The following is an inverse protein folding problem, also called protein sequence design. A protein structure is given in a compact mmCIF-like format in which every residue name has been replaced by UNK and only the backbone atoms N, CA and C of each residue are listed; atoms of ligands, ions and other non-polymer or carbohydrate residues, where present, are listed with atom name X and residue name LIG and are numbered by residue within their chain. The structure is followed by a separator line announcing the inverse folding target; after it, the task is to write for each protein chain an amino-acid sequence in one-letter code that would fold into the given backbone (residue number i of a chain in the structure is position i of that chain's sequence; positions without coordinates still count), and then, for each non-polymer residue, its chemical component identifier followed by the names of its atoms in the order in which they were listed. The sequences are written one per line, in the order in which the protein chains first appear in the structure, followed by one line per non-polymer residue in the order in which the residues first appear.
data_IF_995419589451
#
_entry.id   IF_995419589451
#
_cell.length_a   1.000
_cell.length_b   1.000
_cell.length_c   1.000
_cell.angle_alpha   90.00
_cell.angle_beta   90.00
_cell.angle_gamma   90.00
#
_symmetry.space_group_name_H-M   'P 1'
#
loop_
_entity.id
_entity.type
_entity.pdbx_description
1 polymer ?
#
# COMPACT_ATOMS: atom_id res chain seq x y z
N UNK A 1 -19.16 5.30 -20.10
CA UNK A 1 -18.83 3.95 -19.38
C UNK A 1 -17.29 3.71 -20.00
N UNK A 2 -16.73 3.79 -18.96
CA UNK A 2 -15.67 2.38 -19.02
C UNK A 2 -15.00 2.19 -17.43
N UNK A 3 -14.63 1.01 -17.28
CA UNK A 3 -14.72 0.22 -16.53
C UNK A 3 -13.54 0.16 -15.42
N UNK A 4 -13.29 1.48 -14.72
CA UNK A 4 -12.61 1.65 -14.14
C UNK A 4 -11.70 0.66 -12.67
N UNK A 5 -12.80 -0.58 -12.44
CA UNK A 5 -12.14 -1.98 -12.13
C UNK A 5 -11.08 -2.39 -13.32
N UNK A 6 -10.06 -1.80 -13.52
CA UNK A 6 -8.64 -2.83 -14.19
C UNK A 6 -8.94 -3.68 -13.06
N UNK A 7 -9.68 -4.81 -13.32
CA UNK A 7 -8.98 -6.23 -12.08
C UNK A 7 -8.13 -7.08 -12.16
N UNK A 8 -7.08 -6.44 -11.64
CA UNK A 8 -5.48 -6.38 -12.11
C UNK A 8 -5.51 -7.84 -11.28
N UNK A 9 -6.51 -8.30 -10.00
CA UNK A 9 -6.84 -9.51 -9.73
C UNK A 9 -7.71 -10.25 -10.49
N UNK A 10 -7.30 -11.28 -11.44
CA UNK A 10 -8.66 -11.70 -12.32
C UNK A 10 -9.28 -12.11 -11.23
N UNK A 11 -10.82 -12.67 -11.91
CA UNK A 11 -11.31 -13.65 -11.37
C UNK A 11 -11.19 -14.90 -10.82
N UNK A 12 -10.67 -15.41 -11.99
CA UNK A 12 -10.09 -16.64 -11.79
C UNK A 12 -8.95 -17.37 -10.98
N UNK A 13 -8.29 -18.07 -10.95
CA UNK A 13 -7.52 -18.77 -10.04
C UNK A 13 -6.16 -18.61 -10.92
N UNK A 14 -5.04 -17.99 -10.52
CA UNK A 14 -3.91 -17.68 -11.11
C UNK A 14 -3.15 -18.93 -10.79
N UNK A 15 -2.54 -19.56 -11.64
CA UNK A 15 -1.60 -21.27 -11.43
C UNK A 15 -0.51 -21.17 -10.69
N UNK A 16 0.27 -21.91 -9.96
CA UNK A 16 1.38 -22.01 -8.88
C UNK A 16 2.52 -22.78 -9.63
N UNK A 17 3.72 -21.92 -9.45
CA UNK A 17 5.03 -23.10 -9.72
C UNK A 17 4.69 -24.72 -9.43
N UNK A 18 5.04 -25.28 -10.04
CA UNK A 18 4.69 -26.68 -10.01
C UNK A 18 6.53 -27.00 -9.50
N UNK A 19 7.72 -26.75 -10.49
CA UNK A 19 9.06 -26.38 -10.37
C UNK A 19 9.77 -25.39 -10.02
N UNK A 20 10.92 -25.19 -9.33
CA UNK A 20 12.20 -24.28 -8.99
C UNK A 20 12.58 -24.12 -10.80
N UNK A 21 13.41 -22.72 -10.67
CA UNK A 21 13.76 -21.85 -12.27
C UNK A 21 12.83 -22.34 -13.67
N UNK A 22 11.50 -21.77 -12.93
CA UNK A 22 10.57 -21.39 -14.05
C UNK A 22 10.95 -20.28 -14.59
N UNK A 23 10.78 -19.92 -15.94
CA UNK A 23 11.08 -18.53 -17.07
C UNK A 23 10.13 -19.13 -17.50
N UNK A 24 9.42 -17.54 -17.98
CA UNK A 24 8.20 -17.43 -18.65
C UNK A 24 8.10 -16.47 -19.78
N UNK A 25 7.47 -15.96 -20.51
CA UNK A 25 7.43 -14.98 -21.76
C UNK A 25 5.97 -14.43 -20.80
N UNK A 26 5.91 -13.10 -20.65
CA UNK A 26 5.05 -11.74 -20.51
C UNK A 26 4.68 -11.20 -20.48
N UNK A 27 4.02 -10.64 -21.86
CA UNK A 27 4.18 -9.08 -23.02
C UNK A 27 3.54 -8.41 -22.51
N UNK A 28 2.72 -8.13 -21.15
CA UNK A 28 2.01 -6.87 -21.03
C UNK A 28 3.56 -6.19 -19.51
N UNK A 29 4.98 -7.03 -20.10
CA UNK A 29 6.12 -6.46 -18.95
C UNK A 29 7.21 -5.73 -19.59
N UNK A 30 7.85 -4.79 -19.45
CA UNK A 30 8.64 -3.73 -20.21
C UNK A 30 9.62 -4.73 -20.65
N UNK A 31 10.05 -6.04 -19.43
CA UNK A 31 10.98 -6.58 -19.72
C UNK A 31 10.49 -8.18 -19.79
N UNK A 32 10.11 -8.53 -20.56
CA UNK A 32 8.92 -9.68 -20.54
C UNK A 32 9.25 -11.16 -20.24
N UNK A 33 10.58 -11.78 -20.58
CA UNK A 33 11.38 -12.90 -19.91
C UNK A 33 11.30 -12.31 -18.42
N UNK A 34 10.32 -13.23 -17.67
CA UNK A 34 10.12 -13.38 -16.18
C UNK A 34 10.83 -14.73 -15.47
N UNK A 35 11.91 -14.55 -15.18
CA UNK A 35 12.78 -15.34 -14.11
C UNK A 35 11.78 -15.54 -12.55
N UNK A 36 11.18 -16.56 -12.20
CA UNK A 36 10.50 -17.09 -11.33
C UNK A 36 11.74 -17.83 -10.07
N UNK A 37 11.21 -17.32 -8.79
CA UNK A 37 11.93 -17.74 -7.79
C UNK A 37 11.26 -19.40 -7.31
N UNK A 38 12.19 -20.04 -6.31
CA UNK A 38 11.56 -21.31 -6.14
C UNK A 38 10.08 -21.04 -5.48
N UNK A 39 9.02 -22.06 -5.53
CA UNK A 39 7.66 -21.51 -4.87
C UNK A 39 7.70 -20.78 -3.11
N UNK A 40 8.37 -20.91 -2.89
CA UNK A 40 8.64 -20.13 -1.13
C UNK A 40 9.74 -19.10 -1.65
N UNK A 41 9.76 -18.44 -2.34
CA UNK A 41 11.00 -17.37 -3.06
C UNK A 41 10.31 -16.42 -2.49
N UNK A 42 10.92 -15.10 -2.96
CA UNK A 42 10.54 -13.61 -2.73
C UNK A 42 10.77 -12.86 -4.03
N UNK A 43 12.13 -12.77 -4.81
CA UNK A 43 12.61 -11.72 -5.68
C UNK A 43 12.42 -12.32 -6.96
N UNK A 44 12.03 -11.47 -8.22
CA UNK A 44 11.76 -12.01 -9.29
C UNK A 44 12.49 -11.17 -10.27
N UNK A 45 13.53 -12.09 -11.31
CA UNK A 45 14.17 -11.67 -12.45
C UNK A 45 13.35 -11.37 -13.27
N UNK A 46 13.66 -10.33 -14.28
CA UNK A 46 13.26 -9.88 -15.53
C UNK A 46 14.33 -9.44 -16.49
N UNK A 47 13.93 -10.07 -17.96
CA UNK A 47 14.54 -9.81 -18.98
C UNK A 47 14.00 -9.13 -20.19
N UNK A 48 14.54 -8.89 -20.91
CA UNK A 48 14.47 -7.64 -22.15
C UNK A 48 14.19 -9.19 -23.18
N UNK A 49 15.36 -9.73 -23.64
CA UNK A 49 15.33 -10.79 -24.62
C UNK A 49 16.53 -11.30 -24.04
N UNK A 50 16.13 -13.04 -24.42
CA UNK A 50 17.44 -14.32 -24.08
C UNK A 50 18.90 -13.68 -23.93
N UNK A 51 19.06 -12.61 -24.71
CA UNK A 51 20.90 -12.17 -25.19
C UNK A 51 20.47 -11.02 -24.21
N UNK A 52 20.10 -10.47 -23.21
CA UNK A 52 20.35 -9.16 -22.37
C UNK A 52 20.63 -9.83 -21.00
N UNK A 53 21.24 -9.20 -19.98
CA UNK A 53 21.42 -9.39 -18.63
C UNK A 53 20.22 -9.16 -17.65
N UNK A 54 20.16 -10.42 -16.65
CA UNK A 54 18.90 -10.52 -16.36
C UNK A 54 18.79 -9.29 -15.00
N UNK A 55 17.69 -8.21 -14.69
CA UNK A 55 18.04 -7.49 -13.91
C UNK A 55 16.53 -7.23 -12.95
N UNK A 56 17.14 -7.20 -11.45
CA UNK A 56 15.73 -7.07 -10.60
C UNK A 56 15.24 -5.67 -10.54
N UNK A 57 13.75 -5.76 -9.92
CA UNK A 57 13.15 -4.22 -10.30
C UNK A 57 13.59 -3.80 -8.95
N UNK A 58 14.23 -2.08 -9.23
CA UNK A 58 14.68 -0.99 -8.25
C UNK A 58 13.63 -1.27 -7.13
N UNK A 59 12.56 -1.50 -6.94
CA UNK A 59 11.20 -1.61 -6.03
C UNK A 59 12.04 -2.98 -4.90
N UNK A 60 12.90 -3.52 -5.49
CA UNK A 60 13.14 -5.19 -4.33
C UNK A 60 14.07 -4.38 -3.78
N UNK A 61 15.32 -4.08 -4.52
CA UNK A 61 16.48 -3.63 -4.27
C UNK A 61 16.94 -3.62 -2.79
N UNK A 62 16.31 -2.91 -2.06
CA UNK A 62 16.33 -3.20 -0.13
C UNK A 62 16.25 -4.06 0.22
N UNK A 63 15.06 -4.52 0.30
CA UNK A 63 14.83 -6.38 0.33
C UNK A 63 15.58 -7.24 0.32
N UNK A 64 16.42 -6.92 -1.14
CA UNK A 64 17.33 -7.97 -1.77
C UNK A 64 18.49 -8.18 -1.12
N UNK A 65 19.21 -6.68 -1.04
CA UNK A 65 19.99 -6.09 -0.32
C UNK A 65 20.16 -6.30 1.14
N UNK A 66 19.03 -6.90 1.80
CA UNK A 66 19.14 -7.21 2.91
C UNK A 66 18.90 -8.11 3.24
N UNK A 67 17.79 -9.01 2.45
CA UNK A 67 18.19 -10.89 2.15
C UNK A 67 19.54 -11.57 2.20
N UNK A 68 20.58 -10.99 0.66
CA UNK A 68 21.17 -11.24 0.53
C UNK A 68 22.68 -11.36 1.73
N UNK A 69 22.62 -10.23 2.34
CA UNK A 69 23.37 -9.71 3.71
C UNK A 69 23.16 -10.76 4.89
N UNK A 70 21.85 -11.31 5.37
CA UNK A 70 21.54 -12.22 6.42
C UNK A 70 21.10 -13.32 6.09
N UNK A 71 21.33 -14.07 5.32
CA UNK A 71 20.98 -15.13 4.76
C UNK A 71 22.46 -16.30 4.33
N UNK A 72 22.64 -17.29 5.65
CA UNK A 72 23.63 -18.30 5.40
C UNK A 72 23.07 -19.29 4.17
N UNK A 73 23.18 -18.67 2.93
CA UNK A 73 23.61 -19.50 1.91
C UNK A 73 22.36 -20.46 1.26
N UNK A 74 21.41 -19.54 1.66
CA UNK A 74 19.73 -20.21 1.25
C UNK A 74 19.33 -19.40 0.17
N UNK A 75 19.44 -19.63 -0.46
CA UNK A 75 19.54 -19.25 -2.53
C UNK A 75 17.85 -18.96 -2.85
N UNK A 76 17.22 -20.00 -2.22
CA UNK A 76 15.43 -20.18 -2.57
C UNK A 76 14.59 -18.79 -2.55
N UNK A 77 14.96 -18.26 -2.18
CA UNK A 77 14.40 -16.83 -2.54
C UNK A 77 14.52 -15.99 -3.71
N UNK A 78 15.81 -16.71 -4.57
CA UNK A 78 16.02 -15.87 -5.62
C UNK A 78 15.99 -16.90 -6.45
N UNK A 79 15.59 -16.40 -8.03
CA UNK A 79 15.28 -17.22 -9.55
C UNK A 79 16.84 -18.20 -9.64
N UNK A 80 16.63 -19.54 -9.69
CA UNK A 80 17.48 -20.18 -10.18
C UNK A 80 18.58 -20.10 -11.42
N UNK A 81 17.92 -19.58 -12.24
CA UNK A 81 19.20 -18.34 -13.33
C UNK A 81 19.72 -17.93 -12.87
N UNK A 82 19.76 -17.12 -11.58
CA UNK A 82 20.68 -16.02 -10.99
C UNK A 82 21.74 -16.77 -9.84
N UNK A 83 21.31 -18.26 -9.41
CA UNK A 83 21.52 -18.80 -8.48
C UNK A 83 23.01 -18.85 -8.57
N UNK A 84 23.47 -19.51 -10.05
CA UNK A 84 25.10 -20.21 -10.35
C UNK A 84 26.14 -18.61 -10.42
N UNK A 85 25.79 -17.71 -11.00
CA UNK A 85 26.50 -16.82 -10.67
C UNK A 85 26.94 -15.87 -9.03
N UNK A 86 25.99 -16.70 -8.14
CA UNK A 86 26.43 -15.77 -6.90
C UNK A 86 27.60 -16.51 -6.04
N UNK A 87 28.50 -17.27 -6.74
CA UNK A 87 29.54 -17.63 -5.67
C UNK A 87 30.41 -16.76 -5.66
N UNK A 88 30.42 -16.34 -4.38
CA UNK A 88 31.37 -15.59 -3.67
C UNK A 88 30.79 -14.01 -3.54
N UNK A 89 31.55 -13.08 -2.67
CA UNK A 89 30.20 -12.13 -1.77
C UNK A 89 31.08 -10.80 -3.17
N UNK A 90 30.66 -10.56 -3.95
CA UNK A 90 30.41 -9.54 -5.50
C UNK A 90 28.84 -9.09 -5.29
N UNK A 91 28.31 -8.22 -4.28
CA UNK A 91 26.91 -7.30 -4.53
C UNK A 91 27.37 -6.72 -5.54
N UNK A 92 28.14 -6.54 -6.69
CA UNK A 92 28.49 -5.91 -7.57
C UNK A 92 27.96 -6.84 -9.03
N UNK A 93 27.00 -7.87 -8.90
CA UNK A 93 26.72 -8.28 -10.33
C UNK A 93 25.14 -8.62 -9.93
N UNK A 94 24.28 -7.88 -9.30
CA UNK A 94 22.96 -7.62 -9.53
C UNK A 94 22.51 -6.64 -10.25
N UNK A 95 22.09 -6.94 -11.67
CA UNK A 95 21.12 -5.75 -11.95
C UNK A 95 20.04 -5.12 -11.67
N UNK A 96 19.70 -3.87 -11.99
CA UNK A 96 18.64 -3.07 -11.75
C UNK A 96 17.70 -2.17 -12.45
N UNK A 97 16.77 -2.51 -12.60
CA UNK A 97 15.95 -1.40 -13.84
C UNK A 97 14.79 -1.14 -12.57
N UNK A 98 14.22 0.20 -13.12
CA UNK A 98 13.14 0.83 -12.48
C UNK A 98 12.09 0.10 -13.28
N UNK A 99 10.87 0.40 -12.81
CA UNK A 99 9.40 -0.02 -13.24
C UNK A 99 9.37 -1.45 -14.06
N UNK A 100 10.54 -2.31 -13.78
CA UNK A 100 9.86 -3.80 -14.85
C UNK A 100 9.11 -5.12 -14.17
N UNK A 101 9.02 -4.72 -12.43
CA UNK A 101 8.17 -5.82 -12.27
C UNK A 101 6.57 -5.54 -12.38
N UNK A 102 6.01 -6.71 -11.97
CA UNK A 102 4.15 -6.99 -11.70
C UNK A 102 4.06 -5.50 -11.28
N UNK A 103 3.84 -5.47 -9.69
CA UNK A 103 3.47 -4.20 -9.01
C UNK A 103 3.94 -2.77 -9.56
N UNK A 104 5.15 -2.37 -10.11
CA UNK A 104 5.43 -1.38 -10.75
C UNK A 104 4.43 -0.64 -12.18
N UNK A 105 4.13 -2.13 -12.68
CA UNK A 105 3.49 -2.05 -13.69
C UNK A 105 1.91 -2.57 -13.47
N UNK A 106 1.53 -2.58 -12.39
CA UNK A 106 0.04 -2.98 -12.29
C UNK A 106 -0.21 -4.07 -13.37
N UNK A 107 0.26 -5.61 -13.11
CA UNK A 107 0.36 -6.45 -14.21
C UNK A 107 0.03 -7.04 -12.98
N UNK A 108 -0.69 -8.45 -13.02
CA UNK A 108 -1.27 -9.86 -12.63
C UNK A 108 0.16 -10.65 -12.66
N UNK A 109 1.10 -11.31 -12.15
CA UNK A 109 2.03 -12.24 -12.47
C UNK A 109 1.82 -13.35 -13.12
N UNK A 110 1.71 -14.57 -14.15
CA UNK A 110 1.11 -15.49 -14.81
C UNK A 110 1.31 -16.44 -13.95
N UNK A 111 2.47 -16.67 -12.85
CA UNK A 111 2.54 -17.47 -11.45
C UNK A 111 1.96 -17.07 -10.27
N UNK A 112 0.97 -17.14 -9.57
CA UNK A 112 0.72 -16.70 -8.26
C UNK A 112 1.62 -17.93 -7.08
N UNK A 113 2.09 -16.94 -5.83
CA UNK A 113 2.64 -17.70 -4.76
C UNK A 113 2.35 -18.88 -4.06
N UNK A 114 0.62 -18.94 -4.36
CA UNK A 114 0.17 -19.73 -3.92
C UNK A 114 -1.03 -19.76 -2.56
N UNK A 115 -1.74 -20.50 -2.09
CA UNK A 115 -2.55 -20.25 -1.15
C UNK A 115 -1.81 -20.74 0.41
N UNK A 116 -2.42 -19.62 1.12
CA UNK A 116 -1.97 -20.39 2.77
C UNK A 116 -3.21 -20.09 3.55
N UNK A 117 -3.03 -21.16 4.26
CA UNK A 117 -4.08 -20.89 5.25
C UNK A 117 -5.04 -19.85 5.93
N UNK A 118 -4.57 -18.72 6.13
CA UNK A 118 -4.82 -17.39 6.48
C UNK A 118 -5.20 -16.69 5.42
N UNK A 119 -4.20 -16.50 4.10
CA UNK A 119 -3.98 -15.46 3.68
C UNK A 119 -4.74 -15.38 2.78
N UNK A 120 -5.27 -13.99 2.31
CA UNK A 120 -6.34 -13.30 1.12
C UNK A 120 -6.02 -14.10 -0.45
N UNK A 121 -6.68 -13.65 -1.37
CA UNK A 121 -6.53 -13.69 -3.21
C UNK A 121 -5.33 -13.29 -3.23
N UNK A 122 -5.51 -11.54 -2.59
CA UNK A 122 -3.85 -10.98 -3.15
C UNK A 122 -3.06 -11.87 -2.83
N UNK A 123 -2.63 -11.87 -1.22
CA UNK A 123 -2.05 -13.07 -0.89
C UNK A 123 -1.06 -13.61 -1.73
N UNK A 124 -2.69 -14.73 -2.32
CA UNK A 124 -2.08 -15.45 -3.01
C UNK A 124 -1.62 -15.76 -4.11
N UNK A 125 -1.72 -14.74 -5.10
CA UNK A 125 -1.13 -13.54 -5.98
C UNK A 125 -0.05 -13.54 -5.65
N UNK A 126 0.56 -12.58 -4.96
CA UNK A 126 1.05 -10.72 -4.55
C UNK A 126 2.18 -11.47 -4.04
N UNK A 127 2.44 -13.02 -3.44
CA UNK A 127 3.26 -13.33 -2.02
C UNK A 127 4.47 -13.08 -2.14
N UNK A 128 5.26 -13.13 -3.55
CA UNK A 128 6.44 -13.16 -3.55
C UNK A 128 7.21 -11.91 -3.46
N UNK A 129 6.20 -10.45 -3.97
CA UNK A 129 6.61 -9.16 -3.33
C UNK A 129 5.94 -8.81 -1.82
N UNK A 130 4.93 -9.54 -1.49
CA UNK A 130 4.82 -9.09 -0.23
C UNK A 130 6.18 -9.78 1.17
N UNK A 131 6.89 -10.99 0.84
CA UNK A 131 7.91 -11.60 1.25
C UNK A 131 8.97 -10.42 1.01
N UNK A 132 9.35 -10.54 -0.45
CA UNK A 132 10.28 -9.72 -0.75
C UNK A 132 10.38 -7.98 0.06
N UNK A 133 8.77 -7.37 0.61
CA UNK A 133 8.79 -6.35 1.52
C UNK A 133 8.92 -6.81 2.96
N UNK A 134 8.47 -7.91 3.16
CA UNK A 134 8.92 -8.31 4.76
C UNK A 134 10.50 -8.38 4.81
N UNK A 135 11.45 -8.25 3.67
CA UNK A 135 12.88 -8.53 3.95
C UNK A 135 13.20 -6.48 3.77
N UNK A 136 12.75 -6.20 3.39
CA UNK A 136 12.76 -4.38 3.01
C UNK A 136 12.81 -4.08 4.66
N UNK A 137 11.67 -4.41 5.29
CA UNK A 137 11.39 -3.82 6.32
C UNK A 137 12.30 -4.69 7.49
N UNK A 138 13.35 -5.27 7.36
CA UNK A 138 14.40 -5.77 8.17
C UNK A 138 13.63 -7.29 8.64
N UNK A 139 12.54 -8.06 8.37
CA UNK A 139 11.82 -9.50 8.82
C UNK A 139 11.98 -10.44 7.49
N UNK A 140 12.75 -11.57 7.96
CA UNK A 140 12.65 -12.58 6.72
C UNK A 140 11.28 -13.35 6.60
N UNK A 141 11.17 -13.98 5.64
CA UNK A 141 9.68 -14.90 5.68
C UNK A 141 9.21 -15.86 6.43
N UNK A 142 9.66 -15.95 7.41
CA UNK A 142 9.44 -16.96 8.58
C UNK A 142 9.32 -16.26 9.52
N UNK A 143 9.62 -14.97 10.13
CA UNK A 143 9.51 -14.57 10.82
C UNK A 143 11.03 -13.86 12.16
N UNK A 144 11.67 -14.19 11.50
CA UNK A 144 13.43 -13.86 12.02
C UNK A 144 13.16 -12.67 11.53
N UNK A 145 13.50 -11.69 12.78
CA UNK A 145 14.21 -10.06 12.72
C UNK A 145 15.59 -9.98 12.32
N UNK A 146 16.13 -9.55 11.26
CA UNK A 146 17.29 -8.99 11.17
C UNK A 146 17.67 -7.45 11.15
N UNK A 147 16.76 -6.94 10.92
CA UNK A 147 17.23 -5.10 10.95
C UNK A 147 15.82 -4.69 11.95
N UNK A 148 15.49 -4.45 12.88
CA UNK A 148 14.68 -4.44 14.03
C UNK A 148 14.41 -2.66 13.69
N UNK A 149 15.55 -2.12 13.90
CA UNK A 149 15.39 -0.61 13.08
C UNK A 149 14.52 -0.15 11.92
N UNK A 150 14.50 -0.86 10.85
CA UNK A 150 14.07 -1.18 9.95
C UNK A 150 12.13 -1.28 9.87
N UNK A 151 11.66 -1.68 11.04
CA UNK A 151 10.59 -2.00 11.27
C UNK A 151 9.95 -0.83 10.97
N UNK A 152 8.44 -0.43 10.26
CA UNK A 152 7.55 1.08 10.27
C UNK A 152 7.17 0.66 11.95
N UNK A 153 7.32 2.27 12.31
CA UNK A 153 6.63 2.45 13.52
C UNK A 153 5.42 1.87 14.07
N UNK A 154 4.62 1.93 12.86
CA UNK A 154 2.78 2.18 12.95
C UNK A 154 2.50 0.63 12.76
N UNK A 155 3.19 -0.40 12.31
CA UNK A 155 2.96 -1.70 12.95
C UNK A 155 3.80 -2.29 14.25
N UNK A 156 4.49 -1.67 14.72
CA UNK A 156 5.33 -2.30 16.31
C UNK A 156 4.19 -2.37 17.58
N UNK A 157 2.98 -1.35 17.70
CA UNK A 157 2.27 -1.99 18.42
C UNK A 157 1.84 -2.97 18.36
N UNK A 158 1.48 -3.57 16.76
CA UNK A 158 0.31 -4.66 17.12
C UNK A 158 1.27 -5.89 16.82
N UNK A 159 3.40 -5.84 16.90
CA UNK A 159 3.68 -7.30 16.95
C UNK A 159 4.02 -7.64 18.76
N UNK A 160 2.98 -8.20 19.21
CA UNK A 160 2.47 -8.18 20.64
C UNK A 160 3.34 -9.15 20.70
N UNK A 161 5.01 -9.29 20.42
CA UNK A 161 5.75 -10.91 20.65
C UNK A 161 5.99 -10.97 22.38
N UNK A 162 5.94 -11.78 22.23
CA UNK A 162 5.75 -12.50 23.97
C UNK A 162 7.18 -12.74 24.48
N UNK A 163 7.89 -12.73 23.39
CA UNK A 163 9.47 -12.85 23.71
C UNK A 163 10.31 -12.62 22.48
N UNK A 164 10.90 -11.68 22.58
CA UNK A 164 12.19 -11.24 21.39
C UNK A 164 13.45 -11.65 21.59
N UNK A 165 13.13 -13.04 22.28
CA UNK A 165 14.66 -13.35 23.17
C UNK A 165 15.43 -14.18 21.44
N UNK A 166 14.58 -14.83 20.85
CA UNK A 166 15.33 -15.29 20.00
C UNK A 166 15.25 -14.61 18.41
N UNK A 167 15.08 -13.49 18.57
CA UNK A 167 15.07 -12.82 17.15
C UNK A 167 14.32 -12.93 16.41
N UNK A 168 12.82 -13.79 17.07
CA UNK A 168 11.97 -13.87 15.69
C UNK A 168 10.51 -14.11 16.63
N UNK A 169 9.58 -13.45 15.16
CA UNK A 169 8.18 -13.10 15.49
C UNK A 169 7.49 -14.52 15.92
N UNK A 170 6.29 -14.33 17.07
CA UNK A 170 5.31 -15.56 17.07
C UNK A 170 4.41 -15.52 15.97
N UNK A 171 3.99 -16.15 15.62
CA UNK A 171 2.70 -16.95 14.20
C UNK A 171 1.33 -15.72 14.31
N UNK A 172 0.95 -14.89 15.58
CA UNK A 172 0.17 -14.21 15.56
C UNK A 172 1.00 -12.62 15.00
N UNK A 173 2.22 -12.45 15.34
CA UNK A 173 2.96 -11.37 14.94
C UNK A 173 3.29 -11.34 13.77
N UNK A 174 3.85 -12.52 13.35
CA UNK A 174 4.16 -12.34 11.65
C UNK A 174 3.03 -12.34 10.96
N UNK A 175 1.57 -13.56 11.08
CA UNK A 175 0.49 -13.09 10.50
C UNK A 175 0.27 -11.35 9.96
N UNK A 176 0.11 -10.45 11.28
CA UNK A 176 0.09 -9.18 11.43
C UNK A 176 0.75 -8.03 10.53
N UNK A 177 2.18 -8.20 10.67
CA UNK A 177 3.69 -8.06 9.90
C UNK A 177 2.97 -8.94 8.01
N UNK A 178 2.67 -9.61 7.72
CA UNK A 178 2.46 -9.76 6.58
C UNK A 178 1.49 -9.17 6.09
N UNK A 179 0.65 -9.18 7.10
CA UNK A 179 -1.13 -8.26 6.78
C UNK A 179 -0.71 -6.93 6.48
N UNK A 180 -0.32 -6.03 7.36
CA UNK A 180 0.93 -5.06 7.18
C UNK A 180 1.59 -4.70 5.41
N UNK A 181 2.49 -5.60 5.26
CA UNK A 181 2.90 -5.88 3.91
C UNK A 181 2.22 -6.07 2.71
N UNK A 182 1.04 -6.78 2.94
CA UNK A 182 0.52 -7.27 1.59
C UNK A 182 -0.66 -5.63 1.84
N UNK A 183 -1.10 -4.92 2.70
CA UNK A 183 -1.31 -3.88 2.32
C UNK A 183 -0.87 -2.40 2.15
N UNK A 184 0.57 -2.70 1.86
CA UNK A 184 1.37 -1.74 0.75
C UNK A 184 1.42 -2.19 -0.17
N UNK A 185 1.45 -3.38 -0.38
CA UNK A 185 1.58 -4.30 -1.97
C UNK A 185 0.23 -3.72 -2.40
N UNK A 186 -1.08 -3.69 -2.05
CA UNK A 186 -2.04 -3.37 -2.07
C UNK A 186 -2.22 -2.03 -2.67
N UNK A 187 -1.75 -1.03 -1.63
CA UNK A 187 -2.09 0.58 -1.96
C UNK A 187 -1.05 0.46 -3.33
N UNK A 188 0.09 -0.10 -3.56
CA UNK A 188 1.32 0.33 -4.32
C UNK A 188 0.21 -0.30 -6.07
N UNK A 189 -0.77 -1.65 -6.09
CA UNK A 189 -1.05 -1.90 -7.21
C UNK A 189 -2.63 -1.32 -7.00
N UNK A 190 -3.04 0.14 -6.24
CA UNK A 190 -4.45 0.84 -6.06
C UNK A 190 -5.71 0.26 -5.85
N UNK A 191 -5.00 -1.24 -4.52
CA UNK A 191 -6.32 -1.74 -4.44
C UNK A 191 -6.58 -1.32 -2.65
N UNK A 192 -7.40 -1.31 -2.24
CA UNK A 192 -7.86 -1.08 -0.63
C UNK A 192 -6.94 -1.78 0.64
N UNK A 193 -6.42 -1.64 1.54
CA UNK A 193 -6.00 -2.22 2.83
C UNK A 193 -6.83 -3.46 3.19
N UNK A 194 -6.88 -4.50 3.71
CA UNK A 194 -7.68 -5.78 4.13
C UNK A 194 -8.16 -4.82 5.78
N UNK A 195 -9.94 -5.36 5.45
CA UNK A 195 -10.47 -5.22 6.49
C UNK A 195 -11.01 -3.34 6.09
N UNK A 196 -10.26 -2.65 5.73
CA UNK A 196 -10.73 -1.58 5.00
C UNK A 196 -11.60 -1.23 3.44
N UNK A 197 -12.53 -1.66 3.67
CA UNK A 197 -13.31 -1.21 2.96
C UNK A 197 -13.07 0.70 2.65
N UNK A 198 -13.04 1.43 1.54
CA UNK A 198 -12.30 2.91 1.60
C UNK A 198 -12.87 3.37 2.62
N UNK A 199 -11.69 3.60 3.75
CA UNK A 199 -11.89 5.01 4.53
C UNK A 199 -13.14 5.89 3.77
N UNK A 200 -14.20 6.69 4.45
CA UNK A 200 -15.14 7.33 4.18
C UNK A 200 -14.29 8.34 3.16
N UNK A 201 -13.29 8.75 3.75
CA UNK A 201 -12.74 9.82 3.07
C UNK A 201 -12.33 9.59 1.95
N UNK A 202 -11.63 8.44 1.31
CA UNK A 202 -10.77 8.13 0.24
C UNK A 202 -12.28 7.81 -0.40
N UNK A 203 -13.53 7.66 -0.04
CA UNK A 203 -14.82 7.66 -1.08
C UNK A 203 -15.33 8.47 -1.28
N UNK A 204 -15.09 9.80 -0.55
CA UNK A 204 -15.24 11.11 -0.90
C UNK A 204 -14.53 11.51 -1.43
N UNK A 205 -13.30 11.11 -1.14
CA UNK A 205 -11.99 12.16 -2.49
C UNK A 205 -12.47 11.46 -3.81
N UNK A 206 -12.93 10.43 -3.99
CA UNK A 206 -12.96 9.60 -5.36
C UNK A 206 -14.58 10.30 -5.94
N UNK A 207 -15.23 10.81 -5.29
CA UNK A 207 -16.54 10.99 -6.01
C UNK A 207 -16.16 13.01 -5.94
N UNK A 208 -15.18 13.44 -5.04
CA UNK A 208 -15.05 14.44 -5.51
C UNK A 208 -14.13 14.69 -6.91
N UNK A 209 -13.17 14.02 -7.15
CA UNK A 209 -12.35 14.08 -8.17
C UNK A 209 -13.37 14.00 -9.31
N UNK A 210 -14.70 13.30 -9.53
CA UNK A 210 -15.77 12.68 -9.97
C UNK A 210 -15.99 14.07 -10.60
N UNK A 211 -16.35 14.60 -9.67
CA UNK A 211 -17.65 15.80 -9.51
C UNK A 211 -17.23 16.76 -10.20
N UNK A 212 -15.73 17.08 -10.04
CA UNK A 212 -14.81 17.52 -10.58
C UNK A 212 -13.53 18.03 -11.67
N UNK A 213 -13.50 17.58 -12.51
CA UNK A 213 -12.72 16.47 -13.79
C UNK A 213 -11.75 17.32 -13.66
N UNK A 214 -12.40 18.81 -13.81
CA UNK A 214 -11.03 19.85 -14.42
C UNK A 214 -10.71 20.64 -13.29
N UNK A 215 -10.28 20.49 -11.68
CA UNK A 215 -10.33 20.76 -10.73
C UNK A 215 -8.68 20.08 -10.47
N UNK A 216 -8.44 21.16 -9.45
CA UNK A 216 -7.00 20.74 -8.56
C UNK A 216 -7.45 20.30 -7.40
N UNK A 217 -7.64 19.35 -7.28
CA UNK A 217 -8.17 18.45 -6.30
C UNK A 217 -6.49 17.71 -5.41
N UNK A 218 -6.35 18.25 -3.91
CA UNK A 218 -5.56 17.66 -3.45
C UNK A 218 -5.88 17.07 -2.29
N UNK A 219 -5.50 15.86 -2.24
CA UNK A 219 -5.66 14.66 -0.81
C UNK A 219 -4.79 14.95 -0.05
N UNK A 220 -5.22 15.21 1.31
CA UNK A 220 -4.10 15.54 2.66
C UNK A 220 -3.39 16.69 2.74
N UNK A 221 -4.14 17.95 2.24
CA UNK A 221 -3.51 19.29 2.26
C UNK A 221 -3.17 19.85 3.42
N UNK A 222 -1.64 20.73 3.89
CA UNK A 222 -0.86 20.81 4.33
C UNK A 222 -1.89 22.77 4.87
N UNK A 223 -2.82 22.21 5.84
CA UNK A 223 -3.33 23.77 6.36
C UNK A 223 -2.06 24.26 7.55
N UNK A 224 -1.56 24.90 7.17
CA UNK A 224 -0.24 25.17 8.04
C UNK A 224 0.06 24.22 8.98
N UNK A 225 -0.50 24.29 10.26
CA UNK A 225 0.08 23.21 11.29
C UNK A 225 -0.71 22.07 11.07
N UNK A 226 -1.62 22.32 10.78
CA UNK A 226 -2.81 21.45 10.50
C UNK A 226 -2.84 20.68 9.12
N UNK A 227 -3.60 19.55 8.78
CA UNK A 227 -3.96 18.85 7.56
C UNK A 227 -5.23 19.03 7.36
N UNK A 228 -5.99 19.22 6.15
CA UNK A 228 -7.07 18.99 5.35
C UNK A 228 -7.51 17.74 5.06
N UNK A 229 -8.32 16.93 4.98
CA UNK A 229 -8.28 15.95 4.37
C UNK A 229 -8.38 15.85 2.60
N UNK A 230 -9.37 16.85 2.33
CA UNK A 230 -9.30 17.35 1.21
C UNK A 230 -9.33 18.59 0.45
N UNK A 231 -8.58 19.54 -0.22
CA UNK A 231 -8.48 20.78 -0.56
C UNK A 231 -9.06 20.80 -2.09
N UNK A 232 -10.01 21.60 -2.73
CA UNK A 232 -10.50 21.88 -3.87
C UNK A 232 -9.83 23.33 -4.77
N UNK A 233 -8.45 23.80 -5.01
CA UNK A 233 -8.09 24.60 -5.21
C UNK A 233 -9.11 26.05 -5.84
N UNK A 234 -9.34 25.78 -7.20
CA UNK A 234 -10.15 26.55 -7.91
C UNK A 234 -11.15 27.44 -7.21
N UNK A 235 -12.10 26.11 -6.34
CA UNK A 235 -13.51 26.29 -5.18
C UNK A 235 -12.71 27.50 -3.88
N UNK A 236 -11.24 27.05 -3.58
CA UNK A 236 -10.72 27.68 -1.96
C UNK A 236 -11.63 26.88 -1.36
N UNK A 237 -11.93 26.11 -1.18
CA UNK A 237 -12.47 25.19 -0.67
C UNK A 237 -12.42 23.87 -0.17
N UNK A 238 -11.67 23.54 1.38
CA UNK A 238 -11.87 22.43 2.21
C UNK A 238 -12.86 21.64 2.14
N UNK A 239 -12.53 20.40 2.36
CA UNK A 239 -13.91 19.24 2.70
C UNK A 239 -13.04 18.73 3.48
N UNK A 240 -14.07 18.26 4.74
CA UNK A 240 -13.36 17.35 5.65
C UNK A 240 -14.25 15.88 6.68
N UNK A 241 -14.12 14.56 6.45
CA UNK A 241 -15.03 13.86 6.98
C UNK A 241 -14.70 13.11 8.63
N UNK A 242 -16.08 13.50 8.98
CA UNK A 242 -15.84 13.34 10.42
C UNK A 242 -16.70 11.82 10.72
N UNK A 243 -15.36 10.87 11.28
CA UNK A 243 -15.98 9.40 11.52
C UNK A 243 -16.75 10.11 12.90
N UNK A 244 -17.22 8.10 13.25
CA UNK A 244 -17.56 8.18 14.52
C UNK A 244 -16.71 9.09 15.52
N UNK A 245 -16.09 8.52 15.39
CA UNK A 245 -15.12 9.13 16.48
C UNK A 245 -14.20 10.84 16.84
N UNK A 246 -15.68 11.33 16.16
CA UNK A 246 -15.31 12.68 16.51
C UNK A 246 -16.66 13.24 17.37
N UNK A 247 -17.59 12.18 17.47
CA UNK A 247 -18.83 11.91 18.30
C UNK A 247 -19.20 11.35 19.30
N UNK A 248 -18.51 10.26 19.29
CA UNK A 248 -18.44 9.01 21.03
C UNK A 248 -17.37 9.42 20.92
N UNK A 249 -16.73 8.69 22.25
CA UNK A 249 -15.29 8.55 22.95
C UNK A 249 -15.53 7.33 22.39
N UNK A 250 -14.24 6.50 21.77
CA UNK A 250 -14.20 5.34 20.80
C UNK A 250 -12.75 4.59 22.66
N UNK A 251 -13.77 3.57 23.46
CA UNK A 251 -12.75 3.65 24.19
C UNK A 251 -11.32 2.54 24.07
N UNK A 252 -11.15 2.17 22.93
CA UNK A 252 -9.63 1.98 22.97
C UNK A 252 -9.40 2.23 21.55
N UNK A 253 -9.21 3.71 21.90
CA UNK A 253 -8.43 4.89 20.70
C UNK A 253 -8.38 5.96 22.13
N UNK A 254 -8.05 5.57 23.25
CA UNK A 254 -8.05 6.76 24.42
C UNK A 254 -9.53 7.50 25.06
N UNK A 255 -10.42 7.11 24.77
CA UNK A 255 -11.50 7.23 25.08
C UNK A 255 -12.58 8.55 25.12
N UNK A 256 -12.38 9.52 26.51
CA UNK A 256 -12.70 11.16 26.27
C UNK A 256 -11.68 12.01 26.58
N UNK A 257 -10.29 11.91 26.53
CA UNK A 257 -8.96 12.91 26.52
C UNK A 257 -8.85 13.17 24.91
N UNK A 258 -9.27 11.45 24.22
CA UNK A 258 -8.83 11.60 22.64
C UNK A 258 -10.14 12.08 21.86
N UNK A 259 -11.31 12.75 22.30
CA UNK A 259 -12.39 13.30 22.08
C UNK A 259 -11.96 14.79 21.88
N UNK A 260 -11.70 14.60 22.70
CA UNK A 260 -11.20 16.03 23.19
C UNK A 260 -10.19 16.77 22.38
N UNK A 261 -8.96 16.29 22.02
CA UNK A 261 -7.92 16.07 21.18
C UNK A 261 -8.72 16.40 19.93
N UNK A 262 -9.56 15.78 19.64
CA UNK A 262 -10.02 15.25 18.02
C UNK A 262 -10.90 16.57 17.83
N UNK A 263 -11.41 17.02 18.77
CA UNK A 263 -12.54 18.24 18.98
C UNK A 263 -11.72 19.68 19.14
N UNK A 264 -10.36 19.54 19.46
CA UNK A 264 -9.90 20.93 19.58
C UNK A 264 -9.19 21.08 17.69
N UNK A 265 -8.86 20.30 17.35
CA UNK A 265 -8.49 19.74 16.11
C UNK A 265 -9.22 20.48 15.47
N UNK A 266 -10.42 19.80 14.97
CA UNK A 266 -11.32 20.17 14.08
C UNK A 266 -11.72 21.26 14.45
N UNK A 267 -11.82 22.35 15.54
CA UNK A 267 -11.95 23.92 15.65
C UNK A 267 -10.93 24.32 15.49
N UNK A 268 -9.55 24.28 15.26
CA UNK A 268 -8.28 24.86 14.61
C UNK A 268 -8.31 25.07 13.47
N UNK A 269 -9.11 23.78 12.51
CA UNK A 269 -8.77 23.16 11.14
C UNK A 269 -10.30 24.72 10.54
N UNK A 270 -11.12 24.43 11.49
CA UNK A 270 -12.13 25.77 11.30
C UNK A 270 -11.36 27.40 10.69
N UNK A 271 -10.81 27.45 12.70
CA UNK A 271 -10.74 29.01 12.19
C UNK A 271 -9.18 29.17 11.32
N UNK A 272 -8.45 28.20 11.24
CA UNK A 272 -7.49 28.43 10.00
C UNK A 272 -8.00 28.89 8.23
N UNK A 273 -9.35 27.88 8.20
CA UNK A 273 -9.93 28.00 6.63
C UNK A 273 -10.55 30.07 7.03
N UNK A 274 -11.27 29.91 7.88
CA UNK A 274 -11.49 31.15 7.66
C UNK A 274 -10.31 32.65 7.76
N UNK A 275 -9.20 31.93 8.24
CA UNK A 275 -7.95 33.08 8.63
C UNK A 275 -7.89 33.14 7.01
N UNK A 276 -7.75 32.19 6.50
CA UNK A 276 -6.90 31.78 4.97
C UNK A 276 -7.98 32.31 4.27
N UNK A 277 -9.67 32.54 4.55
CA UNK A 277 -10.47 32.88 3.69
C UNK A 277 -11.10 31.42 2.76
N UNK A 278 -10.42 30.36 3.28
CA UNK A 278 -11.27 29.15 2.66
C UNK A 278 -12.43 28.86 3.24
N UNK A 279 -12.82 28.40 2.04
CA UNK A 279 -14.59 27.38 2.57
C UNK A 279 -14.21 26.05 3.26
N UNK A 280 -15.04 25.28 4.19
CA UNK A 280 -14.54 24.30 4.70
C UNK A 280 -16.64 23.45 4.50
N UNK A 281 -16.35 21.92 4.06
CA UNK A 281 -17.62 21.67 4.10
C UNK A 281 -17.39 20.31 4.93
N UNK A 282 -18.17 20.32 5.50
CA UNK A 282 -18.01 18.03 6.83
C UNK A 282 -18.94 17.75 5.92
N UNK A 283 -18.83 15.98 5.98
CA UNK A 283 -19.15 15.00 5.60
C UNK A 283 -19.20 14.20 6.91
N UNK A 284 -20.34 13.78 7.17
CA UNK A 284 -20.06 12.65 8.78
C UNK A 284 -20.76 11.28 8.77
N UNK A 285 -20.65 10.30 8.98
CA UNK A 285 -20.64 8.53 9.25
C UNK A 285 -22.02 8.37 9.39
N UNK A 286 -23.23 9.08 9.23
CA UNK A 286 -24.25 9.18 8.85
C UNK A 286 -24.87 9.58 7.40
N UNK A 287 -23.65 9.89 6.53
CA UNK A 287 -23.85 10.62 5.55
C UNK A 287 -23.69 8.97 4.52
N UNK A 288 -25.43 9.14 3.77
CA UNK A 288 -25.12 8.30 2.50
C UNK A 288 -24.18 8.69 1.16
N UNK A 289 -22.54 8.72 1.27
CA UNK A 289 -21.66 9.66 0.47
C UNK A 289 -21.87 8.87 -1.27
N UNK A 290 -22.59 9.54 -1.63
CA UNK A 290 -22.91 9.54 -3.21
C UNK A 290 -22.72 10.73 -3.97
N UNK A 291 -22.77 10.75 -5.27
CA UNK A 291 -21.99 11.71 -6.10
C UNK A 291 -23.36 12.80 -5.90
N UNK A 292 -24.55 12.43 -5.67
CA UNK A 292 -25.83 13.24 -6.03
C UNK A 292 -25.94 14.20 -4.65
N UNK A 293 -26.10 13.56 -3.36
CA UNK A 293 -25.83 14.33 -1.93
C UNK A 293 -24.30 15.02 -2.03
N UNK A 294 -23.65 14.51 -2.08
CA UNK A 294 -22.12 15.12 -2.07
C UNK A 294 -21.91 16.72 -2.93
N UNK A 295 -22.22 16.20 -4.29
CA UNK A 295 -22.60 17.95 -5.19
C UNK A 295 -23.77 18.33 -4.55
N UNK A 296 -24.84 18.16 -4.23
CA UNK A 296 -26.09 18.91 -3.46
C UNK A 296 -24.97 19.82 -2.54
N UNK A 297 -24.51 19.20 -1.62
CA UNK A 297 -24.23 19.89 -0.48
C UNK A 297 -23.14 20.66 -0.62
N UNK A 298 -22.34 20.72 -1.22
CA UNK A 298 -21.41 21.68 -2.10
C UNK A 298 -21.84 22.81 -2.61
N UNK A 299 -22.91 22.40 -3.48
CA UNK A 299 -23.54 23.36 -4.12
C UNK A 299 -24.69 24.54 -3.36
N UNK A 300 -24.96 23.69 -1.94
CA UNK A 300 -26.05 24.95 -1.41
C UNK A 300 -25.08 25.49 -0.58
N UNK A 301 -23.90 25.18 -0.37
CA UNK A 301 -22.59 25.38 0.36
C UNK A 301 -22.23 26.99 -0.31
N UNK A 302 -21.44 26.27 -1.46
CA UNK A 302 -21.11 27.79 -2.58
C UNK A 302 -22.36 28.39 -2.67
N UNK A 303 -23.52 28.12 -2.97
CA UNK A 303 -24.59 29.36 -3.08
C UNK A 303 -24.62 30.44 -1.83
N UNK A 304 -24.77 29.63 -0.67
CA UNK A 304 -24.89 30.61 0.77
C UNK A 304 -23.94 31.39 0.59
N UNK A 305 -22.67 30.71 0.51
CA UNK A 305 -20.63 31.50 0.51
C UNK A 305 -20.89 32.59 -0.28
N UNK A 306 -21.44 32.44 -1.46
CA UNK A 306 -21.45 33.86 -2.52
C UNK A 306 -22.68 34.60 -2.38
N UNK A 307 -23.61 34.48 -1.94
CA UNK A 307 -24.82 35.31 -1.07
C UNK A 307 -24.24 36.59 -0.18
N UNK A 308 -23.17 35.82 0.57
CA UNK A 308 -22.75 36.99 1.79
C UNK A 308 -21.05 37.96 1.07
N UNK A 309 -21.21 37.52 -0.29
CA UNK A 309 -19.89 38.44 -0.45
C UNK A 309 -21.01 39.26 -2.13
#
# INVERSE_FOLDING_TARGET
MNNMRSKIVPKETVPTLESDGCITFEENLPYPFVHYPSRFGSFLGFQENENTPIYFCSCQRKGLEIYLFNQEFKFGHIPKSLRYNLGEPSQNTLLFKDKVCHVCNKHCPKFAFGKTLRGTKFYSIYGYYIHGLSFEYGIGSLGRVYAPELIPHEIVPNLITRSYVDKMLDEESLTDFLRYCEDVIRIRMGYFAIGKQWTTEVKLLEIIKKLYPNHTVLHQYPLDHLKADIFIEELSLVIEYQGEQHFKPVAFMGGNEALEITKARDKGKAELCNYYKLGIVYFDYNDDLNERMVKERISLYMKKRNDYY
#
